data_IF_850911685975
#
_entry.id   IF_850911685975
#
_cell.length_a   1.000
_cell.length_b   1.000
_cell.length_c   1.000
_cell.angle_alpha   90.00
_cell.angle_beta   90.00
_cell.angle_gamma   90.00
#
_symmetry.space_group_name_H-M   'P 1'
#
loop_
_entity.id
_entity.type
_entity.pdbx_description
1 polymer ?
#
# COMPACT_ATOMS: atom_id res chain seq x y z
N UNK A 1 6.76 -44.19 -59.34
CA UNK A 1 6.85 -43.01 -59.03
C UNK A 1 8.19 -42.62 -58.36
N UNK A 2 9.00 -42.07 -59.53
CA UNK A 2 10.69 -41.31 -59.37
C UNK A 2 10.53 -40.44 -58.64
N UNK A 3 11.11 -40.42 -56.94
CA UNK A 3 11.14 -39.20 -56.57
C UNK A 3 13.21 -38.96 -56.81
N UNK A 4 13.24 -37.96 -57.87
CA UNK A 4 14.80 -37.28 -56.99
C UNK A 4 15.10 -36.69 -56.04
N UNK A 5 16.16 -36.86 -55.56
CA UNK A 5 16.32 -36.13 -54.66
C UNK A 5 17.68 -35.00 -55.37
N UNK A 6 16.86 -33.55 -55.10
CA UNK A 6 17.82 -32.30 -55.68
C UNK A 6 18.91 -32.15 -54.60
N UNK A 7 20.30 -32.05 -54.96
CA UNK A 7 21.29 -31.83 -54.17
C UNK A 7 21.01 -30.31 -53.33
N UNK A 8 22.13 -30.27 -52.15
CA UNK A 8 22.22 -29.26 -51.45
C UNK A 8 23.80 -28.61 -51.13
N UNK A 9 23.86 -27.52 -51.73
CA UNK A 9 24.90 -26.69 -51.51
C UNK A 9 25.84 -27.02 -50.46
N UNK A 10 26.56 -26.91 -50.61
CA UNK A 10 27.68 -26.88 -49.08
C UNK A 10 28.32 -25.72 -49.01
N UNK A 11 28.02 -24.52 -48.44
CA UNK A 11 29.00 -23.22 -47.66
C UNK A 11 30.01 -23.34 -47.22
N UNK A 12 31.53 -22.87 -47.84
CA UNK A 12 32.16 -22.49 -46.52
C UNK A 12 32.42 -22.16 -45.74
N UNK A 13 33.60 -23.29 -45.53
CA UNK A 13 34.46 -23.26 -44.01
C UNK A 13 34.77 -21.42 -44.16
N UNK A 14 34.53 -21.25 -43.38
CA UNK A 14 35.28 -19.19 -42.70
C UNK A 14 36.22 -19.81 -41.17
N UNK A 15 37.28 -20.13 -41.55
CA UNK A 15 38.29 -20.17 -40.25
C UNK A 15 38.16 -19.41 -39.50
N UNK A 16 37.34 -19.18 -38.53
CA UNK A 16 37.40 -17.89 -37.71
C UNK A 16 38.48 -18.25 -36.82
N UNK A 17 39.71 -17.61 -37.19
CA UNK A 17 40.87 -17.09 -35.89
C UNK A 17 40.04 -16.60 -34.82
N UNK A 18 40.00 -17.77 -33.94
CA UNK A 18 40.33 -17.00 -32.40
C UNK A 18 41.49 -16.07 -32.19
N UNK A 19 41.26 -14.53 -31.80
CA UNK A 19 42.40 -14.39 -31.23
C UNK A 19 42.26 -14.91 -29.59
N UNK A 20 42.64 -15.33 -29.23
CA UNK A 20 43.06 -15.72 -27.16
C UNK A 20 43.85 -14.04 -27.52
N UNK A 21 43.03 -13.38 -26.38
CA UNK A 21 43.91 -12.53 -25.61
C UNK A 21 44.34 -13.65 -24.27
N UNK A 22 45.47 -13.64 -24.02
CA UNK A 22 46.15 -14.04 -22.40
C UNK A 22 45.18 -12.91 -21.98
N UNK A 23 44.63 -12.45 -21.24
CA UNK A 23 43.93 -11.73 -20.29
C UNK A 23 45.04 -12.48 -19.08
N UNK A 24 46.28 -12.05 -18.60
CA UNK A 24 46.83 -12.76 -17.75
C UNK A 24 46.51 -11.23 -16.82
N UNK A 25 45.21 -11.42 -15.87
CA UNK A 25 44.94 -10.62 -14.88
C UNK A 25 45.17 -10.78 -14.11
N UNK A 26 46.71 -9.76 -13.88
CA UNK A 26 47.65 -10.01 -12.84
C UNK A 26 46.59 -9.67 -11.54
N UNK A 27 47.15 -10.81 -10.19
CA UNK A 27 46.57 -11.65 -9.98
C UNK A 27 46.70 -10.36 -8.15
N UNK A 28 47.65 -9.49 -7.77
CA UNK A 28 47.53 -8.25 -7.57
C UNK A 28 46.85 -7.17 -7.57
N UNK A 29 45.75 -6.65 -8.75
CA UNK A 29 45.02 -6.00 -8.80
C UNK A 29 43.34 -6.36 -8.12
N UNK A 30 43.31 -7.23 -7.27
CA UNK A 30 42.06 -7.89 -6.74
C UNK A 30 42.22 -7.55 -5.38
N UNK A 31 43.38 -7.97 -5.25
CA UNK A 31 43.89 -8.10 -3.65
C UNK A 31 43.81 -6.03 -3.01
N UNK A 32 44.34 -5.35 -4.11
CA UNK A 32 44.24 -3.88 -3.76
C UNK A 32 42.73 -3.07 -3.77
N UNK A 33 41.51 -3.90 -4.43
CA UNK A 33 39.96 -3.75 -4.69
C UNK A 33 39.76 -3.87 -3.28
N UNK A 34 40.01 -5.20 -2.81
CA UNK A 34 39.57 -5.87 -1.72
C UNK A 34 39.91 -4.99 -0.41
N UNK A 35 41.16 -4.79 -0.46
CA UNK A 35 41.45 -3.75 0.68
C UNK A 35 40.94 -2.14 0.87
N UNK A 36 41.04 -1.69 -0.08
CA UNK A 36 40.40 -0.29 -0.67
C UNK A 36 38.96 -0.27 -0.32
N UNK A 37 37.88 -1.21 -0.76
CA UNK A 37 36.75 -1.55 -0.28
C UNK A 37 36.63 -1.36 0.99
N UNK A 38 37.05 -2.38 2.21
CA UNK A 38 37.15 -2.14 3.27
C UNK A 38 37.44 -0.79 4.44
N UNK A 39 38.32 -0.10 3.68
CA UNK A 39 38.65 0.91 4.40
C UNK A 39 37.53 1.90 3.89
N UNK A 40 37.08 1.78 2.94
CA UNK A 40 35.51 2.55 2.33
C UNK A 40 34.27 2.55 3.61
N UNK A 41 34.23 1.15 3.72
CA UNK A 41 32.89 0.49 4.49
C UNK A 41 33.19 1.16 6.15
N UNK A 42 34.90 0.83 6.48
CA UNK A 42 34.97 0.83 8.18
C UNK A 42 34.92 2.92 7.61
N UNK A 43 35.30 3.86 7.44
CA UNK A 43 35.22 5.09 6.96
C UNK A 43 33.84 5.61 7.21
N UNK A 44 32.78 4.94 6.29
CA UNK A 44 31.50 5.08 6.24
C UNK A 44 30.69 4.95 7.38
N UNK A 45 31.21 3.70 8.11
CA UNK A 45 30.65 3.14 9.86
C UNK A 45 30.76 3.91 10.72
N UNK A 46 32.06 4.51 10.80
CA UNK A 46 32.77 5.55 11.56
C UNK A 46 32.11 6.90 11.32
N UNK A 47 31.64 7.37 10.42
CA UNK A 47 30.98 8.43 10.27
C UNK A 47 29.80 8.80 10.07
N UNK A 48 29.01 7.59 9.80
CA UNK A 48 27.79 7.16 10.91
C UNK A 48 27.77 7.34 12.29
N UNK A 49 28.60 6.81 12.79
CA UNK A 49 28.27 6.77 13.80
C UNK A 49 29.14 7.89 15.20
N UNK A 50 29.74 8.91 14.17
CA UNK A 50 29.98 10.30 14.60
C UNK A 50 28.55 10.98 14.68
N UNK A 51 28.50 10.92 13.60
CA UNK A 51 27.01 11.75 13.25
C UNK A 51 25.79 11.48 14.22
N UNK A 52 25.94 10.49 15.10
CA UNK A 52 25.06 9.84 15.83
C UNK A 52 25.56 10.73 17.37
N UNK A 53 26.70 10.91 18.30
CA UNK A 53 26.95 11.33 18.98
C UNK A 53 26.37 12.84 19.37
N UNK A 54 26.43 13.68 18.79
CA UNK A 54 25.36 15.07 18.98
C UNK A 54 24.42 14.98 18.80
N UNK A 55 23.42 13.91 18.87
CA UNK A 55 21.93 13.58 18.62
C UNK A 55 21.19 13.43 19.83
N UNK A 56 19.68 13.84 20.20
CA UNK A 56 19.09 13.32 21.15
C UNK A 56 18.91 12.34 21.25
N UNK A 57 18.95 11.55 22.47
CA UNK A 57 18.74 10.50 23.05
C UNK A 57 18.40 9.27 22.44
N UNK A 58 16.62 9.86 22.70
CA UNK A 58 15.35 9.15 21.61
C UNK A 58 15.92 8.92 20.02
N UNK A 59 16.46 9.98 19.17
CA UNK A 59 16.96 9.96 18.07
C UNK A 59 17.70 8.79 17.24
N UNK A 60 18.89 8.91 18.31
CA UNK A 60 19.85 7.89 18.54
C UNK A 60 19.52 6.66 19.30
N UNK A 61 18.18 5.72 19.77
CA UNK A 61 17.70 4.95 19.89
C UNK A 61 17.07 4.19 18.80
N UNK A 62 16.26 5.46 18.24
CA UNK A 62 15.23 4.73 16.57
C UNK A 62 16.63 4.60 15.45
N UNK A 63 17.42 5.18 15.34
CA UNK A 63 18.51 5.52 14.45
C UNK A 63 19.77 3.77 14.50
N UNK A 64 19.86 3.49 15.80
CA UNK A 64 20.15 2.14 15.89
C UNK A 64 19.35 1.15 15.81
N UNK A 65 17.94 1.21 16.20
CA UNK A 65 16.96 0.21 16.02
C UNK A 65 16.87 -0.18 14.25
N UNK A 66 17.13 0.93 13.22
CA UNK A 66 17.17 1.23 12.04
C UNK A 66 18.04 0.15 11.22
N UNK A 67 19.43 0.37 12.07
CA UNK A 67 20.65 0.27 11.87
C UNK A 67 20.69 -0.94 11.83
N UNK A 68 20.05 -1.88 12.80
CA UNK A 68 20.07 -3.11 12.99
C UNK A 68 19.05 -3.69 11.91
N UNK A 69 18.08 -3.25 11.43
CA UNK A 69 17.63 -4.06 10.24
C UNK A 69 18.27 -3.41 9.05
N UNK A 70 18.73 -2.29 8.92
CA UNK A 70 19.19 -2.05 7.42
C UNK A 70 20.69 -3.29 7.07
N UNK A 71 21.49 -3.64 7.78
CA UNK A 71 22.91 -3.86 7.71
C UNK A 71 22.92 -5.43 7.33
N UNK A 72 21.28 -6.04 7.87
CA UNK A 72 21.47 -7.45 6.94
C UNK A 72 20.94 -7.63 5.56
N UNK A 73 20.29 -6.39 5.11
CA UNK A 73 19.28 -6.27 4.44
C UNK A 73 20.63 -5.41 3.10
N UNK A 74 21.23 -4.50 3.57
CA UNK A 74 22.68 -3.83 2.74
C UNK A 74 24.13 -5.42 2.54
N UNK A 75 23.97 -6.26 3.22
CA UNK A 75 24.93 -7.59 3.32
C UNK A 75 24.14 -8.67 1.83
N UNK A 76 22.82 -8.33 2.37
CA UNK A 76 21.99 -9.56 1.34
C UNK A 76 22.05 -8.89 -0.51
N UNK A 77 22.37 -7.33 -0.26
CA UNK A 77 22.91 -6.65 -1.39
C UNK A 77 23.86 -6.09 -2.22
N UNK A 78 25.30 -7.11 -1.32
CA UNK A 78 26.61 -6.35 -1.34
C UNK A 78 27.17 -7.99 -1.96
N UNK A 79 26.54 -9.42 -1.07
CA UNK A 79 26.85 -10.53 -1.74
C UNK A 79 26.42 -10.58 -3.29
N UNK A 80 27.66 -10.51 -3.91
CA UNK A 80 27.10 -10.70 -5.45
C UNK A 80 26.13 -11.76 -5.50
N UNK A 81 24.89 -11.29 -6.43
CA UNK A 81 23.67 -11.87 -6.90
C UNK A 81 24.07 -13.64 -6.99
N UNK A 82 25.16 -13.76 -7.75
CA UNK A 82 25.44 -15.02 -7.88
C UNK A 82 26.03 -15.81 -6.95
N UNK A 83 26.82 -15.67 -5.70
CA UNK A 83 26.99 -15.98 -4.80
C UNK A 83 26.61 -16.80 -3.43
N UNK A 84 25.08 -15.71 -3.42
CA UNK A 84 23.95 -16.32 -2.77
C UNK A 84 22.98 -16.98 -2.85
N UNK A 85 22.99 -17.10 -5.23
CA UNK A 85 22.06 -18.20 -5.58
C UNK A 85 22.66 -19.30 -5.05
N UNK A 86 24.31 -19.42 -5.73
CA UNK A 86 24.81 -20.83 -4.98
C UNK A 86 24.48 -21.10 -3.75
N UNK A 87 24.83 -20.52 -3.04
CA UNK A 87 24.27 -20.87 -1.37
C UNK A 87 23.19 -21.43 -1.37
N UNK A 88 21.88 -20.96 -1.84
CA UNK A 88 20.91 -21.11 -2.08
C UNK A 88 20.43 -22.60 -2.13
N UNK A 89 21.29 -22.62 -3.62
CA UNK A 89 21.00 -24.08 -4.51
C UNK A 89 21.39 -25.25 -3.46
N UNK A 90 22.46 -24.54 -2.86
CA UNK A 90 23.44 -25.82 -2.09
C UNK A 90 22.89 -26.37 -0.60
N UNK A 91 21.80 -25.59 -0.43
CA UNK A 91 20.40 -25.89 1.42
C UNK A 91 19.71 -26.88 0.60
N UNK A 92 19.72 -27.51 1.03
CA UNK A 92 18.46 -28.21 1.15
C UNK A 92 17.00 -27.72 0.91
N UNK A 93 16.50 -28.52 0.37
CA UNK A 93 14.99 -27.96 -0.45
C UNK A 93 14.34 -27.48 0.12
N UNK A 94 14.05 -28.09 1.59
CA UNK A 94 13.03 -27.85 2.70
C UNK A 94 13.34 -26.33 3.28
N UNK A 95 14.68 -25.85 3.38
CA UNK A 95 15.31 -24.98 3.95
C UNK A 95 15.30 -23.66 3.32
N UNK A 96 15.06 -23.92 1.97
CA UNK A 96 15.34 -22.56 1.08
C UNK A 96 14.31 -21.48 1.52
N UNK A 97 14.83 -20.42 1.15
CA UNK A 97 14.27 -19.23 1.28
C UNK A 97 13.02 -18.79 -0.01
N UNK A 98 13.53 -18.84 -1.24
CA UNK A 98 13.26 -18.79 -2.21
C UNK A 98 13.22 -19.43 -3.23
N UNK A 99 12.08 -19.66 -4.75
CA UNK A 99 12.59 -20.41 -5.58
C UNK A 99 12.53 -19.56 -6.74
N UNK A 100 12.71 -20.12 -7.75
CA UNK A 100 13.18 -19.34 -9.23
C UNK A 100 12.06 -20.17 -10.08
N UNK A 101 11.01 -19.64 -10.68
CA UNK A 101 9.98 -20.02 -11.73
C UNK A 101 10.78 -20.99 -12.54
N UNK A 102 10.35 -22.39 -13.48
CA UNK A 102 10.66 -23.00 -13.68
C UNK A 102 11.91 -23.71 -13.68
N UNK A 103 12.77 -23.53 -12.59
CA UNK A 103 14.11 -24.54 -12.07
C UNK A 103 13.19 -25.71 -11.74
N UNK A 104 14.21 -26.71 -11.94
CA UNK A 104 14.33 -28.31 -11.85
C UNK A 104 14.65 -28.20 -10.31
N UNK A 105 13.50 -29.21 -9.38
CA UNK A 105 13.76 -29.91 -8.28
C UNK A 105 14.45 -31.07 -8.59
N UNK A 106 15.31 -31.53 -7.13
CA UNK A 106 15.36 -32.64 -6.84
C UNK A 106 14.50 -33.69 -7.07
N UNK A 107 14.89 -34.60 -7.36
CA UNK A 107 13.47 -35.95 -6.88
C UNK A 107 13.00 -36.44 -5.66
N UNK A 108 11.75 -36.46 -5.92
CA UNK A 108 11.19 -36.29 -4.51
C UNK A 108 11.66 -37.71 -3.62
N UNK A 109 11.49 -37.58 -2.49
CA UNK A 109 11.76 -38.89 -1.52
C UNK A 109 11.37 -38.91 -0.27
N UNK A 110 11.35 -40.37 0.74
CA UNK A 110 10.84 -40.12 1.42
C UNK A 110 10.20 -38.97 2.34
N UNK A 111 11.04 -37.77 2.54
CA UNK A 111 11.02 -36.33 3.28
C UNK A 111 10.46 -35.29 2.39
N UNK A 112 10.25 -35.70 1.12
CA UNK A 112 9.77 -34.39 0.44
C UNK A 112 8.92 -35.01 -0.74
N UNK A 113 7.88 -34.28 -0.47
CA UNK A 113 6.40 -34.27 -1.52
C UNK A 113 6.44 -33.25 -2.58
N UNK A 114 6.28 -33.00 -3.78
CA UNK A 114 5.69 -31.90 -4.74
C UNK A 114 4.08 -32.08 -4.85
N UNK A 115 3.19 -30.80 -4.94
CA UNK A 115 2.07 -31.24 -5.85
C UNK A 115 2.01 -29.68 -6.40
N UNK A 116 1.12 -29.54 -6.92
CA UNK A 116 0.71 -28.72 -7.75
C UNK A 116 -0.87 -28.32 -8.20
N UNK A 117 -1.26 -27.73 -6.74
CA UNK A 117 -2.52 -27.65 -6.20
C UNK A 117 -2.96 -26.06 -6.45
N UNK A 118 -4.15 -26.17 -7.66
CA UNK A 118 -4.59 -24.54 -8.06
C UNK A 118 -5.52 -24.03 -6.93
N UNK A 119 -5.09 -22.40 -7.20
CA UNK A 119 -5.87 -22.01 -6.04
C UNK A 119 -7.33 -20.98 -7.26
N UNK A 120 -8.26 -21.23 -6.68
CA UNK A 120 -9.31 -21.53 -5.85
C UNK A 120 -9.14 -23.10 -5.66
N UNK A 121 -9.03 -24.00 -4.83
CA UNK A 121 -9.52 -25.36 -4.66
C UNK A 121 -10.43 -26.02 -5.24
N UNK A 122 -10.94 -26.28 -5.97
CA UNK A 122 -12.27 -26.75 -6.83
C UNK A 122 -12.71 -27.93 -6.10
N UNK A 123 -11.78 -28.78 -6.60
CA UNK A 123 -12.08 -30.54 -5.47
C UNK A 123 -11.52 -30.62 -4.43
N UNK A 124 -11.85 -29.71 -3.59
CA UNK A 124 -11.57 -29.77 -1.96
C UNK A 124 -11.62 -31.10 -0.99
N UNK A 125 -12.53 -32.04 -1.54
CA UNK A 125 -12.49 -33.14 -0.77
C UNK A 125 -11.30 -34.15 -1.41
N UNK A 126 -10.93 -34.08 -2.44
CA UNK A 126 -10.21 -35.11 -3.07
C UNK A 126 -8.75 -34.82 -2.51
N UNK A 127 -8.62 -33.46 -2.74
CA UNK A 127 -7.23 -32.64 -2.46
C UNK A 127 -7.01 -32.95 -0.62
N UNK A 128 -8.36 -32.50 -0.20
CA UNK A 128 -8.11 -32.64 1.42
C UNK A 128 -7.50 -34.18 1.31
N UNK A 129 -8.36 -35.37 1.26
CA UNK A 129 -8.24 -36.56 1.32
C UNK A 129 -6.60 -36.74 1.01
N UNK A 130 -6.13 -36.79 0.02
CA UNK A 130 -4.99 -36.83 0.02
C UNK A 130 -3.57 -35.78 0.59
N UNK A 131 -4.40 -34.63 1.15
CA UNK A 131 -3.17 -34.04 2.10
C UNK A 131 -3.25 -34.56 3.25
N UNK A 132 -4.42 -34.80 3.75
CA UNK A 132 -4.69 -35.50 5.06
C UNK A 132 -4.04 -37.17 5.30
N UNK A 133 -3.67 -37.71 4.07
CA UNK A 133 -2.96 -39.09 4.13
C UNK A 133 -1.43 -38.91 3.90
N UNK A 134 -1.25 -37.80 3.30
CA UNK A 134 0.07 -37.47 3.52
C UNK A 134 1.16 -36.99 4.31
N UNK A 135 0.23 -35.33 5.02
CA UNK A 135 0.30 -35.38 6.51
C UNK A 135 0.83 -36.48 7.37
N UNK A 136 -0.24 -37.23 7.90
CA UNK A 136 -0.10 -38.66 8.57
C UNK A 136 0.50 -39.72 7.98
N UNK A 137 1.39 -39.83 6.84
CA UNK A 137 2.24 -39.88 6.89
C UNK A 137 3.53 -40.10 6.89
N UNK A 138 3.43 -38.50 7.11
CA UNK A 138 5.18 -37.77 7.35
C UNK A 138 5.00 -37.61 8.72
N UNK A 139 3.77 -37.35 9.28
CA UNK A 139 3.70 -37.51 11.15
C UNK A 139 4.21 -39.20 12.09
N UNK A 140 3.63 -40.42 10.80
CA UNK A 140 4.18 -41.38 11.45
C UNK A 140 5.52 -42.02 11.08
N UNK A 141 6.03 -41.10 10.57
CA UNK A 141 7.53 -41.48 9.17
C UNK A 141 8.60 -40.54 10.44
N UNK A 142 9.39 -40.06 9.66
CA UNK A 142 10.83 -39.05 10.16
C UNK A 142 10.29 -37.53 10.16
N UNK A 143 8.91 -37.27 9.54
CA UNK A 143 8.22 -35.94 9.56
C UNK A 143 8.57 -35.51 7.93
N UNK A 144 8.60 -34.54 7.05
CA UNK A 144 8.85 -34.31 5.65
C UNK A 144 8.08 -32.39 5.41
N UNK A 145 8.53 -32.40 4.23
CA UNK A 145 7.73 -31.33 3.93
C UNK A 145 7.15 -31.60 2.46
N UNK A 146 6.05 -30.88 2.36
CA UNK A 146 5.04 -30.79 1.01
C UNK A 146 5.30 -29.46 0.47
N UNK A 147 5.55 -29.29 -0.64
CA UNK A 147 5.86 -27.78 -1.37
C UNK A 147 4.82 -28.07 -2.77
N UNK A 148 3.76 -26.93 -2.62
CA UNK A 148 2.65 -27.01 -2.79
C UNK A 148 3.09 -25.93 -4.24
N UNK A 149 2.80 -26.07 -5.57
CA UNK A 149 3.28 -25.13 -6.77
C UNK A 149 4.41 -25.50 -6.98
N UNK A 150 4.43 -27.00 -7.22
CA UNK A 150 5.77 -27.58 -7.83
C UNK A 150 4.56 -28.87 -8.85
N UNK A 151 5.29 -28.90 -9.91
CA UNK A 151 4.77 -29.82 -10.95
C UNK A 151 5.04 -31.31 -10.23
N UNK A 152 4.53 -32.29 -9.99
CA UNK A 152 4.86 -33.43 -9.86
C UNK A 152 5.80 -34.39 -10.47
N UNK A 153 5.55 -34.75 -11.66
CA UNK A 153 6.45 -35.69 -12.72
C UNK A 153 7.57 -34.76 -13.55
N UNK A 154 7.32 -33.32 -13.08
CA UNK A 154 8.50 -32.69 -14.06
C UNK A 154 9.63 -31.85 -13.11
N UNK A 155 9.08 -31.64 -11.79
CA UNK A 155 10.02 -31.25 -10.73
C UNK A 155 10.20 -29.20 -10.79
N UNK A 156 9.47 -29.44 -11.70
CA UNK A 156 9.45 -28.00 -11.91
C UNK A 156 8.66 -26.95 -10.99
N UNK A 157 9.24 -25.31 -10.60
CA UNK A 157 8.53 -24.87 -9.51
C UNK A 157 7.96 -23.93 -10.83
N UNK A 158 6.35 -23.76 -10.55
CA UNK A 158 5.37 -23.16 -10.93
C UNK A 158 5.10 -21.72 -10.00
N UNK A 159 5.27 -22.24 -8.61
CA UNK A 159 4.46 -21.44 -8.13
C UNK A 159 2.94 -21.56 -8.38
N UNK A 160 2.13 -20.67 -6.74
CA UNK A 160 1.10 -19.96 -6.74
C UNK A 160 0.92 -18.27 -6.91
N UNK A 161 0.35 -17.92 -7.88
CA UNK A 161 -0.12 -16.47 -7.84
C UNK A 161 -1.40 -16.12 -6.96
N UNK A 162 -0.91 -16.26 -5.65
CA UNK A 162 -1.56 -15.42 -4.35
C UNK A 162 -1.51 -14.42 -4.52
N UNK A 163 -2.76 -13.04 -4.40
CA UNK A 163 -2.63 -12.45 -3.27
C UNK A 163 -2.35 -12.20 -1.53
N UNK A 164 -2.25 -11.63 -0.88
CA UNK A 164 -1.67 -11.54 0.61
C UNK A 164 -3.15 -12.25 1.50
N UNK A 165 -3.95 -11.92 0.81
CA UNK A 165 -5.65 -12.29 0.98
C UNK A 165 -6.12 -13.61 0.64
N UNK A 166 -5.23 -14.10 -0.36
CA UNK A 166 -5.74 -15.75 -0.83
C UNK A 166 -4.92 -16.39 -0.08
N UNK A 167 -3.60 -15.46 0.47
CA UNK A 167 -2.29 -16.73 1.22
C UNK A 167 -3.00 -17.06 2.57
N UNK A 168 -3.66 -15.76 3.39
CA UNK A 168 -4.35 -16.16 4.28
C UNK A 168 -5.61 -17.21 4.56
N UNK A 169 -6.47 -16.69 2.98
CA UNK A 169 -7.55 -17.86 3.43
C UNK A 169 -7.21 -19.38 2.67
N UNK A 170 -5.91 -19.47 2.09
CA UNK A 170 -5.22 -20.45 1.67
C UNK A 170 -4.85 -21.36 2.97
N UNK A 171 -3.84 -20.49 4.11
CA UNK A 171 -3.77 -21.00 5.62
C UNK A 171 -5.11 -21.67 5.87
N UNK A 172 -5.80 -20.80 5.90
CA UNK A 172 -6.99 -20.85 6.75
C UNK A 172 -7.96 -21.94 6.37
N UNK A 173 -7.96 -22.27 4.66
CA UNK A 173 -8.24 -23.81 4.49
C UNK A 173 -7.05 -24.70 4.67
N UNK A 174 -6.08 -25.12 4.60
CA UNK A 174 -5.61 -25.87 5.49
C UNK A 174 -5.85 -26.36 7.11
N UNK A 175 -6.18 -25.44 7.58
CA UNK A 175 -5.96 -25.52 8.96
C UNK A 175 -7.33 -26.34 9.41
N UNK A 176 -8.68 -25.31 8.97
CA UNK A 176 -9.57 -25.84 8.61
C UNK A 176 -10.23 -26.78 8.53
N UNK A 177 -9.71 -26.99 7.12
CA UNK A 177 -9.75 -28.17 6.22
C UNK A 177 -9.74 -29.13 6.26
N UNK A 178 -8.23 -28.93 6.16
CA UNK A 178 -7.15 -30.31 6.00
C UNK A 178 -6.85 -31.13 7.08
N UNK A 179 -6.30 -29.87 7.98
CA UNK A 179 -6.02 -30.46 9.75
C UNK A 179 -7.02 -30.50 10.80
N UNK A 180 -7.64 -30.11 11.04
CA UNK A 180 -9.11 -29.86 12.36
C UNK A 180 -10.54 -30.49 11.37
N UNK A 181 -9.97 -31.69 9.93
CA UNK A 181 -10.89 -32.54 9.59
C UNK A 181 -12.31 -31.60 9.76
N UNK A 182 -12.98 -30.48 9.63
CA UNK A 182 -14.26 -29.98 9.87
C UNK A 182 -15.49 -30.59 8.98
N UNK A 183 -15.35 -30.85 7.98
CA UNK A 183 -15.48 -31.08 6.56
C UNK A 183 -16.46 -32.12 6.07
N UNK A 184 -15.55 -33.32 5.89
CA UNK A 184 -16.18 -34.51 4.98
C UNK A 184 -14.60 -35.71 5.34
N UNK A 185 -15.40 -36.55 5.82
CA UNK A 185 -14.71 -38.14 6.05
C UNK A 185 -14.11 -37.97 7.48
N UNK A 186 -14.34 -39.00 8.25
CA UNK A 186 -13.75 -38.90 9.53
C UNK A 186 -12.31 -39.84 9.29
N UNK A 187 -11.49 -38.49 8.60
CA UNK A 187 -9.67 -38.75 9.03
C UNK A 187 -9.53 -39.09 10.53
N UNK A 188 -9.54 -40.41 10.82
CA UNK A 188 -9.15 -40.95 12.12
C UNK A 188 -7.65 -41.70 12.11
N UNK A 189 -6.70 -40.80 13.15
CA UNK A 189 -6.81 -40.18 14.12
C UNK A 189 -7.01 -38.90 13.51
N UNK A 190 -7.57 -37.96 14.77
CA UNK A 190 -7.34 -36.45 14.06
C UNK A 190 -6.05 -35.88 14.64
N UNK A 191 -5.62 -35.37 13.23
CA UNK A 191 -4.16 -34.83 13.62
C UNK A 191 -4.40 -33.58 15.06
N UNK A 192 -4.31 -34.15 15.88
CA UNK A 192 -3.94 -32.45 16.66
C UNK A 192 -2.79 -32.14 16.63
N UNK A 193 -2.58 -30.51 16.24
CA UNK A 193 -1.57 -30.12 16.36
C UNK A 193 -1.32 -29.67 17.73
N UNK A 194 -0.44 -30.55 18.22
CA UNK A 194 0.13 -29.85 19.06
C UNK A 194 1.18 -28.55 18.98
N UNK A 195 1.47 -27.31 18.65
CA UNK A 195 1.26 -25.82 18.49
C UNK A 195 2.58 -25.41 17.10
N UNK A 196 3.62 -26.90 17.63
CA UNK A 196 4.75 -27.12 16.77
C UNK A 196 4.65 -28.09 15.88
N UNK A 197 4.24 -29.29 15.64
CA UNK A 197 4.84 -30.36 14.75
C UNK A 197 4.45 -29.78 13.06
N UNK A 198 3.81 -28.95 12.95
CA UNK A 198 3.00 -28.40 11.24
C UNK A 198 2.90 -27.45 11.34
N UNK A 199 3.98 -26.44 10.23
CA UNK A 199 4.39 -25.32 10.05
C UNK A 199 4.03 -25.27 8.86
N UNK A 200 3.11 -23.98 8.08
CA UNK A 200 2.64 -23.31 7.11
C UNK A 200 3.69 -22.21 6.94
N UNK A 201 4.44 -22.10 5.83
CA UNK A 201 5.46 -21.10 4.92
C UNK A 201 5.12 -20.61 3.62
N UNK A 202 4.77 -19.34 3.46
CA UNK A 202 4.89 -19.14 1.79
C UNK A 202 6.37 -19.15 1.21
N UNK A 203 6.98 -19.14 0.97
CA UNK A 203 8.23 -18.97 0.37
C UNK A 203 8.06 -18.35 -1.03
N UNK A 204 8.76 -17.37 -1.30
CA UNK A 204 8.70 -16.28 -2.66
C UNK A 204 8.86 -17.00 -4.26
N UNK A 205 9.07 -17.08 -4.93
CA UNK A 205 9.31 -17.48 -6.48
C UNK A 205 9.43 -16.27 -7.33
N UNK A 206 10.75 -16.08 -7.70
CA UNK A 206 11.13 -15.41 -8.40
C UNK A 206 10.85 -15.58 -10.19
N UNK A 207 10.95 -14.94 -10.71
CA UNK A 207 10.50 -15.47 -12.16
C UNK A 207 11.58 -15.58 -12.99
N UNK A 208 11.62 -16.23 -14.03
CA UNK A 208 12.56 -16.95 -14.92
C UNK A 208 13.73 -16.23 -15.08
N UNK A 209 13.96 -15.13 -15.26
CA UNK A 209 14.98 -13.84 -15.33
C UNK A 209 15.67 -14.02 -13.86
N UNK A 210 14.83 -14.47 -12.99
CA UNK A 210 15.58 -14.48 -11.45
C UNK A 210 15.44 -13.15 -10.84
N UNK A 211 14.43 -12.21 -11.32
CA UNK A 211 13.95 -10.92 -10.62
C UNK A 211 12.57 -11.48 -10.22
N UNK A 212 12.59 -10.79 -8.70
CA UNK A 212 11.53 -10.25 -8.33
C UNK A 212 10.15 -9.66 -9.01
N UNK A 213 9.21 -10.47 -8.56
CA UNK A 213 7.96 -9.77 -9.51
C UNK A 213 7.98 -8.45 -8.28
N UNK A 214 8.24 -6.78 -9.05
CA UNK A 214 8.12 -5.79 -8.34
C UNK A 214 6.15 -6.13 -7.75
N UNK A 215 6.55 -5.98 -6.36
CA UNK A 215 5.07 -5.81 -5.22
C UNK A 215 4.17 -4.80 -6.02
N UNK A 216 3.42 -4.88 -6.92
CA UNK A 216 2.86 -3.55 -7.74
C UNK A 216 1.41 -3.29 -6.47
N UNK A 217 1.98 -2.18 -6.02
CA UNK A 217 0.56 -1.92 -4.66
C UNK A 217 -0.26 -0.54 -4.91
N UNK A 218 -1.18 -0.39 -4.62
CA UNK A 218 -2.02 0.59 -4.80
C UNK A 218 -2.13 2.02 -3.95
N UNK A 219 -2.33 2.69 -4.15
CA UNK A 219 -1.82 3.42 -3.14
C UNK A 219 -3.15 4.55 -3.82
N UNK A 220 -3.88 5.56 -2.62
CA UNK A 220 -4.74 6.36 -2.66
C UNK A 220 -4.27 7.85 -3.01
N UNK A 221 -4.15 8.05 -3.39
CA UNK A 221 -3.65 9.77 -4.00
C UNK A 221 -4.58 10.48 -4.78
N UNK A 222 -4.92 11.64 -3.65
CA UNK A 222 -6.01 12.71 -4.40
C UNK A 222 -7.37 12.12 -4.71
N UNK A 223 -7.79 11.33 -3.99
CA UNK A 223 -9.06 10.59 -3.78
C UNK A 223 -9.11 9.44 -5.09
N UNK A 224 -8.11 9.32 -6.18
CA UNK A 224 -7.72 8.31 -6.57
C UNK A 224 -6.71 7.23 -6.54
N UNK A 225 -7.17 5.86 -6.58
CA UNK A 225 -6.43 4.78 -6.58
C UNK A 225 -5.06 4.44 -8.12
N UNK A 226 -4.22 4.68 -7.42
CA UNK A 226 -2.94 4.76 -8.57
C UNK A 226 -2.03 3.65 -8.21
N UNK A 227 -2.01 2.60 -9.05
CA UNK A 227 -0.85 0.96 -9.18
C UNK A 227 0.52 1.77 -8.68
N UNK A 228 1.26 1.67 -7.60
CA UNK A 228 2.83 1.92 -8.07
C UNK A 228 3.86 0.64 -7.96
N UNK A 229 4.86 0.41 -8.06
CA UNK A 229 5.88 -0.24 -8.06
C UNK A 229 6.44 -0.09 -6.47
N UNK A 230 6.47 -1.64 -5.46
CA UNK A 230 7.19 -1.08 -4.44
C UNK A 230 8.20 -0.12 -4.24
N UNK A 231 9.31 -0.06 -5.21
CA UNK A 231 10.36 0.98 -5.46
C UNK A 231 9.49 2.17 -5.15
N UNK A 232 8.81 2.81 -6.09
CA UNK A 232 8.04 4.09 -6.08
C UNK A 232 7.27 4.20 -4.51
N UNK A 233 6.56 3.33 -4.48
CA UNK A 233 6.19 3.73 -3.17
C UNK A 233 6.83 3.52 -2.12
N UNK A 234 8.26 2.90 -1.97
CA UNK A 234 9.00 3.30 -0.65
C UNK A 234 9.42 4.41 -0.82
N UNK A 235 9.86 4.82 -1.99
CA UNK A 235 10.34 6.34 -2.18
C UNK A 235 9.41 7.10 -1.84
N UNK A 236 8.16 7.19 -2.15
CA UNK A 236 7.37 7.89 -2.22
C UNK A 236 6.66 8.27 -0.77
N UNK A 237 6.49 7.37 0.33
CA UNK A 237 6.31 6.80 1.91
C UNK A 237 7.92 7.64 2.27
N UNK A 238 9.01 7.14 2.03
CA UNK A 238 9.82 8.33 2.60
C UNK A 238 10.57 9.74 1.98
N UNK A 239 9.97 10.00 0.90
CA UNK A 239 10.19 11.68 0.34
C UNK A 239 8.68 12.06 1.40
N UNK A 240 7.12 11.53 1.42
CA UNK A 240 6.18 12.07 2.42
C UNK A 240 6.94 11.75 4.04
N UNK A 241 7.60 11.20 4.41
CA UNK A 241 7.92 11.08 5.96
C UNK A 241 9.62 12.33 5.76
N UNK A 242 10.27 12.52 5.34
CA UNK A 242 11.39 13.29 5.05
C UNK A 242 10.84 14.66 5.08
N UNK A 243 9.83 14.81 4.36
CA UNK A 243 9.01 16.51 4.10
C UNK A 243 8.38 16.44 5.42
N UNK A 244 7.58 15.85 6.35
CA UNK A 244 7.07 15.62 7.22
C UNK A 244 8.59 16.03 8.75
N UNK A 245 9.60 16.01 8.42
CA UNK A 245 10.85 15.98 9.24
C UNK A 245 11.36 17.61 8.86
N UNK A 246 11.91 17.46 7.80
CA UNK A 246 12.00 18.51 7.38
C UNK A 246 12.16 20.01 7.22
N UNK A 247 10.31 20.00 6.95
CA UNK A 247 9.58 21.11 7.56
C UNK A 247 9.78 21.01 8.76
N UNK A 248 10.12 22.08 9.24
CA UNK A 248 10.36 22.77 10.43
C UNK A 248 8.82 22.75 11.04
N UNK A 249 8.17 21.76 11.72
CA UNK A 249 6.98 21.82 12.09
C UNK A 249 7.02 22.63 13.99
N UNK A 250 7.86 23.69 13.29
CA UNK A 250 7.55 24.27 15.02
C UNK A 250 6.37 24.52 15.89
N UNK A 251 5.37 23.87 15.26
CA UNK A 251 3.82 23.67 15.79
C UNK A 251 2.96 22.65 14.81
N UNK A 252 3.64 21.49 15.20
CA UNK A 252 2.63 19.81 15.65
C UNK A 252 1.61 20.19 16.37
N UNK A 253 0.09 20.75 16.08
CA UNK A 253 -0.48 21.29 17.04
C UNK A 253 -0.96 20.07 17.80
N UNK A 254 -0.94 19.50 19.30
CA UNK A 254 -1.04 18.58 19.87
C UNK A 254 -2.52 17.67 19.72
N UNK A 255 -3.18 18.23 18.97
CA UNK A 255 -4.91 17.65 17.90
C UNK A 255 -4.71 16.74 17.31
N UNK A 256 -3.16 16.55 16.65
CA UNK A 256 -2.85 15.18 16.03
C UNK A 256 -3.12 14.39 16.68
N UNK A 257 -2.48 14.23 17.69
CA UNK A 257 -1.94 12.76 18.56
C UNK A 257 -3.60 11.68 18.95
N UNK A 258 -4.38 12.51 18.81
CA UNK A 258 -5.74 11.79 18.80
C UNK A 258 -7.09 12.17 17.59
N UNK A 259 -7.10 11.56 16.81
CA UNK A 259 -8.55 12.04 15.92
C UNK A 259 -9.86 12.06 16.77
N UNK A 260 -10.88 12.88 16.85
CA UNK A 260 -11.75 12.64 17.59
C UNK A 260 -12.47 10.93 16.70
N UNK A 261 -14.12 11.29 17.73
CA UNK A 261 -14.92 9.97 17.17
C UNK A 261 -15.02 10.27 15.25
N UNK A 262 -14.75 11.64 14.88
CA UNK A 262 -15.11 11.80 13.51
C UNK A 262 -14.06 12.60 12.06
N UNK A 263 -12.54 12.42 13.31
CA UNK A 263 -11.76 12.66 11.98
C UNK A 263 -11.06 14.65 11.94
N UNK A 264 -10.28 14.77 13.29
CA UNK A 264 -9.45 15.92 13.29
C UNK A 264 -11.03 17.44 12.97
N UNK A 265 -11.78 17.45 13.30
CA UNK A 265 -12.75 18.31 13.13
C UNK A 265 -12.77 19.58 14.02
N UNK A 266 -11.99 18.86 15.43
CA UNK A 266 -12.11 20.23 16.18
C UNK A 266 -10.98 20.47 16.89
N UNK A 267 -9.71 21.07 15.70
CA UNK A 267 -8.51 21.74 15.88
C UNK A 267 -8.50 22.98 15.78
N UNK A 268 -8.36 23.25 17.31
CA UNK A 268 -8.36 24.77 17.70
C UNK A 268 -7.38 25.40 16.81
N UNK A 269 -6.24 25.46 16.12
CA UNK A 269 -5.66 25.89 15.53
C UNK A 269 -6.77 26.28 13.93
N UNK A 270 -7.32 25.42 13.57
CA UNK A 270 -8.78 25.36 12.27
C UNK A 270 -10.06 26.90 12.92
N UNK A 271 -10.42 26.08 14.41
CA UNK A 271 -11.33 27.45 15.08
C UNK A 271 -10.92 28.42 15.10
N UNK A 272 -9.43 28.81 15.11
CA UNK A 272 -8.82 30.09 15.59
C UNK A 272 -8.31 31.14 14.27
N UNK A 273 -8.32 29.92 13.28
CA UNK A 273 -8.18 31.13 11.74
C UNK A 273 -9.56 31.06 11.26
N UNK A 274 -10.58 30.14 11.46
CA UNK A 274 -11.77 30.12 10.99
C UNK A 274 -12.80 31.56 11.88
N UNK A 275 -12.25 31.52 12.76
CA UNK A 275 -12.59 33.09 13.98
C UNK A 275 -12.27 34.33 13.08
N UNK A 276 -10.75 34.12 13.37
CA UNK A 276 -10.14 35.12 12.50
C UNK A 276 -10.55 35.85 11.00
N UNK A 277 -11.27 34.83 10.11
CA UNK A 277 -11.90 34.77 9.02
C UNK A 277 -13.36 35.61 9.15
N UNK A 278 -14.08 34.73 10.04
CA UNK A 278 -15.23 35.30 10.57
C UNK A 278 -15.09 36.81 10.72
N UNK A 279 -14.05 37.07 12.07
CA UNK A 279 -14.06 38.40 12.06
C UNK A 279 -13.44 39.57 10.96
N UNK A 280 -12.54 39.38 9.69
CA UNK A 280 -12.50 39.85 8.88
C UNK A 280 -13.60 40.03 7.72
N UNK A 281 -14.26 38.79 8.05
CA UNK A 281 -15.92 39.15 7.29
C UNK A 281 -16.77 40.08 8.27
N UNK A 282 -16.84 40.38 9.16
CA UNK A 282 -17.50 41.44 9.98
C UNK A 282 -17.00 42.93 10.10
N UNK A 283 -16.02 43.10 9.77
CA UNK A 283 -14.72 44.17 9.73
C UNK A 283 -15.63 44.70 8.26
N UNK A 284 -15.44 44.08 7.45
CA UNK A 284 -15.69 44.27 5.99
C UNK A 284 -17.38 44.40 5.63
N UNK A 285 -18.00 44.07 6.62
CA UNK A 285 -19.65 44.19 6.56
C UNK A 285 -19.89 46.03 7.42
N UNK A 286 -19.25 46.06 8.46
CA UNK A 286 -19.39 47.25 8.86
C UNK A 286 -19.13 48.26 7.99
N UNK A 287 -17.61 48.62 8.02
CA UNK A 287 -17.25 49.39 6.76
C UNK A 287 -18.09 49.76 5.48
N UNK A 288 -18.48 48.38 4.83
CA UNK A 288 -19.80 48.86 3.67
C UNK A 288 -20.86 49.96 4.55
N UNK A 289 -21.45 49.52 5.84
CA UNK A 289 -22.95 50.24 6.18
C UNK A 289 -21.52 51.23 6.34
N UNK A 290 -20.79 51.99 7.28
CA UNK A 290 -20.33 52.86 7.27
C UNK A 290 -20.48 53.74 5.99
N UNK A 291 -19.86 53.29 4.73
CA UNK A 291 -19.78 53.74 3.34
C UNK A 291 -21.47 54.23 3.09
N UNK A 292 -22.33 53.42 3.39
CA UNK A 292 -23.48 53.58 2.96
C UNK A 292 -24.41 54.91 3.77
N UNK A 293 -24.41 54.96 5.26
CA UNK A 293 -24.36 55.95 6.02
C UNK A 293 -24.05 56.86 5.60
N UNK A 294 -22.90 57.19 5.19
CA UNK A 294 -22.09 58.44 4.58
C UNK A 294 -22.35 59.06 3.39
N UNK A 295 -22.99 57.97 2.38
CA UNK A 295 -23.67 57.99 1.09
C UNK A 295 -25.34 58.67 0.90
N UNK A 296 -26.21 58.01 2.18
CA UNK A 296 -26.90 58.81 2.33
C UNK A 296 -26.77 59.89 3.02
N UNK A 297 -26.01 60.69 3.80
CA UNK A 297 -25.92 62.06 4.76
C UNK A 297 -25.66 62.72 3.57
N UNK A 298 -24.86 62.27 2.06
CA UNK A 298 -24.34 63.40 1.06
C UNK A 298 -25.44 63.58 0.19
N UNK A 299 -26.53 62.21 0.02
CA UNK A 299 -27.80 62.50 -0.92
C UNK A 299 -28.24 63.89 -0.10
N UNK A 300 -28.99 63.45 1.78
CA UNK A 300 -29.51 64.17 2.24
C UNK A 300 -29.36 65.90 2.02
N UNK A 301 -27.89 65.76 2.16
CA UNK A 301 -27.39 67.05 2.49
C UNK A 301 -27.76 67.86 0.75
N UNK A 302 -27.75 67.04 -0.20
CA UNK A 302 -27.80 67.68 -1.62
C UNK A 302 -29.55 67.88 -1.60
N UNK A 303 -29.72 66.73 -1.30
CA UNK A 303 -31.43 67.33 -1.45
C UNK A 303 -32.39 68.46 -0.98
N UNK A 304 -31.94 68.90 0.45
CA UNK A 304 -31.49 69.64 1.05
C UNK A 304 -31.90 71.36 0.58
N UNK A 305 -30.67 71.27 -0.47
CA UNK A 305 -29.94 72.43 -1.10
C UNK A 305 -31.18 72.37 -2.67
N UNK A 306 -31.40 71.48 -2.83
CA UNK A 306 -32.67 71.78 -3.80
C UNK A 306 -34.07 71.75 -4.00
N UNK A 307 -34.63 71.66 -1.99
CA UNK A 307 -36.31 71.71 -1.84
C UNK A 307 -35.92 74.16 -1.83
N UNK A 308 -35.07 74.41 -1.19
CA UNK A 308 -34.94 75.79 -0.85
C UNK A 308 -34.70 76.85 -2.55
N UNK A 309 -34.63 75.95 -3.47
CA UNK A 309 -34.53 76.58 -4.93
C UNK A 309 -36.18 76.74 -5.77
N UNK A 310 -37.05 75.52 -4.94
CA UNK A 310 -38.21 75.32 -5.93
C UNK A 310 -39.54 75.99 -5.30
N UNK A 311 -39.28 76.67 -4.25
CA UNK A 311 -40.40 77.36 -3.10
C UNK A 311 -41.30 77.93 -3.93
N UNK A 312 -40.48 78.92 -5.16
CA UNK A 312 -41.30 80.00 -6.03
C UNK A 312 -42.00 79.32 -6.73
N UNK A 313 -42.53 77.89 -7.37
CA UNK A 313 -43.46 77.41 -8.15
C UNK A 313 -43.99 76.23 -7.92
N UNK A 314 -45.18 75.97 -7.27
CA UNK A 314 -46.14 75.23 -7.88
C UNK A 314 -47.67 74.93 -6.98
N UNK A 315 -48.47 75.73 -7.08
CA UNK A 315 -49.67 75.65 -6.86
C UNK A 315 -50.11 74.50 -7.62
N UNK A 316 -51.42 73.94 -7.66
CA UNK A 316 -52.04 72.78 -7.80
C UNK A 316 -51.51 71.31 -8.49
N UNK A 317 -51.76 70.47 -7.70
CA UNK A 317 -53.29 69.50 -7.62
C UNK A 317 -52.98 68.63 -6.74
N UNK A 318 -53.98 68.11 -6.27
CA UNK A 318 -54.70 66.89 -5.23
C UNK A 318 -54.90 65.88 -6.06
N UNK A 319 -54.09 64.36 -6.08
CA UNK A 319 -54.77 63.46 -6.73
C UNK A 319 -54.52 62.31 -5.48
N UNK A 320 -55.43 62.04 -5.09
CA UNK A 320 -55.66 60.71 -3.61
C UNK A 320 -55.65 59.44 -4.30
N UNK A 321 -54.66 58.72 -4.17
CA UNK A 321 -54.65 56.92 -4.56
C UNK A 321 -54.40 55.96 -3.19
N UNK A 322 -55.36 55.62 -2.95
CA UNK A 322 -55.20 54.70 -1.85
C UNK A 322 -54.45 53.18 -2.15
N UNK A 323 -53.56 52.51 -1.93
CA UNK A 323 -53.29 51.41 -2.12
C UNK A 323 -54.26 50.48 -1.22
N UNK A 324 -54.72 49.66 -2.11
CA UNK A 324 -55.87 48.70 -1.25
C UNK A 324 -54.64 47.41 -0.62
N UNK A 325 -55.60 47.17 0.59
CA UNK A 325 -54.69 46.36 1.68
C UNK A 325 -55.54 44.82 1.27
N UNK A 326 -54.37 44.15 0.51
CA UNK A 326 -54.68 42.38 0.55
C UNK A 326 -54.46 42.36 1.83
N UNK A 327 -55.34 41.36 2.70
CA UNK A 327 -55.62 40.27 3.73
C UNK A 327 -54.56 38.84 3.28
N UNK A 328 -53.88 38.34 4.19
CA UNK A 328 -53.44 37.64 4.38
C UNK A 328 -54.59 36.24 4.62
N UNK A 329 -54.97 35.45 4.18
CA UNK A 329 -55.83 33.81 4.00
C UNK A 329 -55.13 33.57 5.17
N UNK A 330 -55.75 33.20 6.00
CA UNK A 330 -55.35 32.00 7.18
C UNK A 330 -55.31 30.52 6.97
N UNK A 331 -54.10 29.97 6.93
CA UNK A 331 -53.96 28.26 6.81
C UNK A 331 -54.29 28.30 8.25
N UNK A 332 -55.03 27.05 8.59
CA UNK A 332 -55.06 26.28 9.48
C UNK A 332 -53.91 25.35 10.15
N UNK A 333 -53.04 25.25 11.31
CA UNK A 333 -52.45 24.61 11.95
C UNK A 333 -53.05 23.74 12.23
N UNK A 334 -52.95 22.38 12.00
CA UNK A 334 -53.25 20.81 12.36
C UNK A 334 -52.48 20.39 13.08
N UNK A 335 -52.45 20.22 14.65
CA UNK A 335 -51.47 19.82 15.29
C UNK A 335 -51.39 18.50 14.96
N UNK A 336 -49.89 18.04 14.42
CA UNK A 336 -49.72 16.44 14.73
C UNK A 336 -48.21 16.59 15.75
N UNK A 337 -48.70 15.49 16.99
CA UNK A 337 -48.00 15.06 17.32
C UNK A 337 -46.65 14.53 17.01
N UNK A 338 -45.65 14.78 16.88
CA UNK A 338 -44.90 13.51 16.99
C UNK A 338 -43.42 13.64 17.93
N UNK A 339 -43.39 12.65 18.73
CA UNK A 339 -42.60 12.41 19.75
C UNK A 339 -41.71 11.47 18.83
N UNK A 340 -40.12 12.27 19.91
CA UNK A 340 -39.06 11.65 19.44
C UNK A 340 -38.16 10.48 18.61
N UNK A 341 -38.00 10.16 17.91
CA UNK A 341 -36.67 9.21 17.48
C UNK A 341 -35.35 9.34 17.80
N UNK A 342 -35.03 7.81 18.33
CA UNK A 342 -33.52 7.96 18.59
C UNK A 342 -33.06 7.74 16.99
N UNK A 343 -31.69 8.27 17.71
CA UNK A 343 -30.23 7.67 16.97
C UNK A 343 -30.25 6.42 16.37
N UNK A 344 -30.36 5.94 15.45
CA UNK A 344 -29.61 4.74 14.46
C UNK A 344 -30.49 4.80 13.49
N UNK A 345 -29.44 4.21 12.19
CA UNK A 345 -29.68 3.88 10.93
C UNK A 345 -29.95 4.31 10.03
N UNK A 346 -28.74 5.17 9.30
CA UNK A 346 -28.62 5.51 8.10
C UNK A 346 -26.85 4.75 7.71
N UNK A 347 -27.28 3.75 7.79
CA UNK A 347 -25.86 2.84 6.73
C UNK A 347 -26.50 2.50 5.49
N UNK A 348 -27.69 2.24 5.51
CA UNK A 348 -28.28 0.67 4.53
C UNK A 348 -28.64 1.22 2.65
N UNK A 349 -28.74 3.03 2.64
CA UNK A 349 -28.82 3.12 1.24
C UNK A 349 -27.76 3.73 0.44
N UNK A 350 -26.78 3.24 0.72
CA UNK A 350 -25.74 3.14 -0.40
C UNK A 350 -25.09 2.38 -1.11
N UNK A 351 -25.71 0.64 -1.03
CA UNK A 351 -25.57 -0.10 -1.86
C UNK A 351 -26.71 -0.38 -3.10
N UNK A 352 -27.83 -0.16 -3.12
CA UNK A 352 -28.80 -0.23 -4.24
C UNK A 352 -28.30 0.43 -5.18
N UNK A 353 -27.89 1.19 -5.77
CA UNK A 353 -27.06 2.31 -6.87
C UNK A 353 -26.11 1.38 -7.31
N UNK A 354 -25.27 0.89 -6.62
CA UNK A 354 -24.11 0.77 -7.71
C UNK A 354 -24.27 -0.88 -8.48
N UNK A 355 -25.75 -0.99 -8.99
CA UNK A 355 -26.40 -2.32 -10.12
C UNK A 355 -27.24 -1.47 -10.81
N UNK A 356 -26.35 -1.01 -11.75
CA UNK A 356 -26.79 -0.50 -13.35
C UNK A 356 -25.92 -0.84 -14.26
#
# INVERSE_FOLDING_TARGET
>A
MNYQLNGINQPNNVINKQIYYDDELSEGEEEEKEEQEEQDLEYIMQSRILSRRNRPEDERKILEKFDKYYDPLEKLNSESEDNSQLREKQKKVCCRTYFVKGENLPLENEVIEYKNYQWPIENSSFIIDKLQKLICGMLNSKGGTILIGVHDNSFKVLGLNLTIKQQEDYELFIINKVLNNQSVGIFDPKITIDDDEISLRFIPVMNEQKQWHEPSCFIRLDGLNRQQNGLNLMQFIYDKSKRYYTDNFEEIHECFNEPDRQGVIHCTKVEKVQQKEKEKVKEKVQEKYKQKVNQNKKQMQNSKYQVTTNVAKNQNKQVYYFPKTEEPLYVNKTEIINQKPQNQIKIFNNVQKLQV
#
